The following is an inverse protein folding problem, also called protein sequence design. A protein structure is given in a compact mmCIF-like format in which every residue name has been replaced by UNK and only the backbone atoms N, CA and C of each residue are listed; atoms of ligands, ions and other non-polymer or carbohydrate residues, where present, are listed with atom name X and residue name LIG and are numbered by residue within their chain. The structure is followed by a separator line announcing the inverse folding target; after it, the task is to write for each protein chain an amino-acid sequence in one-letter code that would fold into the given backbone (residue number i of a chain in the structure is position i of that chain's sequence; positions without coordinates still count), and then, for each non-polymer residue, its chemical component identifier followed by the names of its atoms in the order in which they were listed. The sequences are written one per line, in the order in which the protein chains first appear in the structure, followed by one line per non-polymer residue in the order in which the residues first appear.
data_IF_986789483337
#
_entry.id   IF_986789483337
#
_cell.length_a   1.000
_cell.length_b   1.000
_cell.length_c   1.000
_cell.angle_alpha   90.00
_cell.angle_beta   90.00
_cell.angle_gamma   90.00
#
_symmetry.space_group_name_H-M   'P 1'
#
loop_
_entity.id
_entity.type
_entity.pdbx_description
1 polymer ?
#
# COMPACT_ATOMS: atom_id res chain seq x y z
N UNK A 1 31.87 16.60 -7.49
CA UNK A 1 31.38 16.87 -5.98
C UNK A 1 30.12 15.96 -5.99
N UNK A 2 30.05 14.78 -5.32
CA UNK A 2 29.36 14.32 -5.08
C UNK A 2 28.16 15.07 -3.94
N UNK A 3 27.10 15.34 -4.51
CA UNK A 3 25.79 15.85 -3.67
C UNK A 3 24.94 14.59 -2.81
N UNK A 4 25.36 15.40 -1.16
CA UNK A 4 24.06 14.91 -0.04
C UNK A 4 23.20 14.85 -0.82
N UNK A 5 22.03 13.83 -0.37
CA UNK A 5 20.73 13.94 -0.45
C UNK A 5 20.20 14.28 0.82
N UNK A 6 19.31 15.00 0.25
CA UNK A 6 18.48 15.17 1.63
C UNK A 6 17.63 14.36 2.64
N UNK A 7 17.33 14.71 3.63
CA UNK A 7 16.39 13.83 4.17
C UNK A 7 15.36 13.23 4.17
N UNK A 8 14.62 14.11 3.27
CA UNK A 8 13.71 14.16 1.98
C UNK A 8 13.72 13.04 1.31
N UNK A 9 15.06 13.17 0.59
CA UNK A 9 15.52 12.40 -0.78
C UNK A 9 15.41 11.08 -0.56
N UNK A 10 16.01 11.02 0.94
CA UNK A 10 16.67 9.72 1.62
C UNK A 10 15.60 8.87 1.62
N UNK A 11 14.53 9.69 2.49
CA UNK A 11 13.15 8.73 2.98
C UNK A 11 12.37 8.23 1.00
N UNK A 12 12.49 9.28 0.61
CA UNK A 12 11.81 9.21 -0.69
C UNK A 12 12.95 7.92 -1.63
N UNK A 13 13.72 7.85 -1.00
CA UNK A 13 14.43 6.79 -1.83
C UNK A 13 14.24 5.02 -1.26
N UNK A 14 14.03 5.11 0.48
CA UNK A 14 13.99 4.60 1.30
C UNK A 14 12.37 3.77 0.94
N UNK A 15 11.61 4.69 0.72
CA UNK A 15 10.43 4.05 0.20
C UNK A 15 10.14 3.21 -1.25
N UNK A 16 10.67 3.72 -2.51
CA UNK A 16 10.66 2.81 -3.31
C UNK A 16 11.88 1.78 -3.19
N UNK A 17 12.95 1.68 -2.28
CA UNK A 17 13.47 0.40 -1.80
C UNK A 17 12.77 -0.50 -1.38
N UNK A 18 12.15 -0.16 -0.40
CA UNK A 18 10.89 -0.91 0.37
C UNK A 18 10.15 -1.47 -0.68
N UNK A 19 9.11 -1.15 -1.24
CA UNK A 19 7.92 -1.58 -1.94
C UNK A 19 8.73 -2.51 -3.11
N UNK A 20 10.11 -1.92 -3.55
CA UNK A 20 10.58 -2.93 -4.37
C UNK A 20 11.04 -4.04 -4.04
N UNK A 21 11.24 -4.37 -2.67
CA UNK A 21 11.59 -5.23 -1.73
C UNK A 21 10.49 -6.39 -1.62
N UNK A 22 9.73 -5.23 -1.41
CA UNK A 22 8.08 -5.83 -0.49
C UNK A 22 7.46 -6.38 -2.20
N UNK A 23 7.24 -5.99 -3.54
CA UNK A 23 7.40 -7.05 -4.32
C UNK A 23 7.95 -8.25 -4.86
N UNK A 24 9.39 -7.94 -4.79
CA UNK A 24 10.14 -8.77 -4.88
C UNK A 24 10.49 -10.22 -4.25
N UNK A 25 9.78 -9.96 -3.17
CA UNK A 25 10.35 -11.11 -1.50
C UNK A 25 11.33 -11.04 -1.07
N UNK A 26 11.91 -9.69 -1.20
CA UNK A 26 13.35 -9.92 -0.84
C UNK A 26 13.38 -9.27 1.00
N UNK A 27 13.44 -10.10 1.70
CA UNK A 27 13.07 -10.48 2.95
C UNK A 27 14.73 -9.28 3.75
N UNK A 28 15.85 -9.39 3.29
CA UNK A 28 16.90 -8.90 3.84
C UNK A 28 16.79 -7.82 3.92
N UNK A 29 16.46 -6.82 2.64
CA UNK A 29 16.23 -5.15 1.85
C UNK A 29 15.18 -5.06 2.56
N UNK A 30 14.05 -5.77 2.97
CA UNK A 30 12.96 -5.54 3.66
C UNK A 30 13.06 -5.08 4.94
N UNK A 31 13.58 -5.49 5.33
CA UNK A 31 14.11 -5.51 7.07
C UNK A 31 14.91 -4.69 7.14
N UNK A 32 15.78 -3.99 6.40
CA UNK A 32 16.75 -2.90 6.22
C UNK A 32 16.26 -1.87 6.82
N UNK A 33 14.99 -1.94 6.55
CA UNK A 33 14.19 -0.19 6.20
C UNK A 33 13.12 -0.36 7.16
N UNK A 34 12.63 -1.73 7.51
CA UNK A 34 12.04 -1.98 8.91
C UNK A 34 12.83 -1.78 10.50
N UNK A 35 12.66 -1.03 11.22
CA UNK A 35 13.05 -1.17 12.69
C UNK A 35 12.61 -2.84 13.06
N UNK A 36 13.08 -2.97 13.76
CA UNK A 36 12.61 -3.96 14.76
C UNK A 36 11.76 -4.08 15.36
N UNK A 37 11.36 -2.95 16.18
CA UNK A 37 10.23 -2.21 16.98
C UNK A 37 9.06 -1.78 15.98
N UNK A 38 9.09 -2.09 14.88
CA UNK A 38 8.08 -1.47 13.76
C UNK A 38 6.35 -1.86 14.53
N UNK A 39 5.92 -1.20 14.48
CA UNK A 39 4.18 -1.25 14.64
C UNK A 39 3.52 -0.91 12.66
N UNK A 40 2.81 -1.99 13.09
CA UNK A 40 1.97 -2.96 11.60
C UNK A 40 0.41 -2.52 11.82
N UNK A 41 -0.27 -1.37 11.30
CA UNK A 41 -1.57 -1.65 11.81
C UNK A 41 -2.03 -1.23 10.47
N UNK A 42 -3.00 -2.59 9.67
CA UNK A 42 -3.57 -2.83 8.60
C UNK A 42 -4.91 -2.36 8.00
N UNK A 43 -5.14 -1.16 9.19
CA UNK A 43 -6.71 -1.13 8.45
C UNK A 43 -8.29 -1.68 8.54
N UNK A 44 -7.63 -3.22 9.33
CA UNK A 44 -9.04 -3.90 9.92
C UNK A 44 -9.02 -3.08 11.18
N UNK A 45 -10.14 -4.26 11.95
CA UNK A 45 -10.01 -4.04 13.21
C UNK A 45 -9.14 -4.63 13.83
N UNK A 46 -8.32 -5.74 13.67
CA UNK A 46 -7.19 -6.63 14.31
C UNK A 46 -6.49 -5.30 14.55
N UNK A 47 -5.35 -5.95 16.39
CA UNK A 47 -4.68 -5.02 16.81
C UNK A 47 -3.12 -4.92 15.93
N UNK A 48 -2.58 -3.84 16.49
CA UNK A 48 -1.45 -3.51 15.92
C UNK A 48 -0.50 -4.85 16.27
N UNK A 49 0.27 -5.14 14.80
CA UNK A 49 1.65 -6.21 14.63
C UNK A 49 2.63 -5.62 15.41
N UNK A 50 2.84 -5.81 16.37
CA UNK A 50 4.43 -5.60 16.85
C UNK A 50 5.50 -6.37 16.53
N UNK A 51 6.28 -5.53 16.19
CA UNK A 51 7.78 -6.09 16.11
C UNK A 51 8.01 -6.28 14.38
N UNK A 52 9.16 -6.84 14.01
CA UNK A 52 9.57 -6.95 13.13
C UNK A 52 9.70 -8.53 12.63
N UNK A 53 9.69 -9.23 13.77
CA UNK A 53 9.35 -10.79 13.41
C UNK A 53 8.02 -11.54 13.37
N UNK A 54 7.21 -10.72 14.26
CA UNK A 54 5.44 -11.32 13.80
C UNK A 54 5.14 -10.82 12.41
N UNK A 55 5.16 -9.47 12.03
CA UNK A 55 5.26 -8.68 10.39
C UNK A 55 5.80 -9.99 9.91
N UNK A 56 7.15 -10.44 9.55
CA UNK A 56 7.60 -11.28 8.96
C UNK A 56 7.14 -12.27 8.86
N UNK A 57 6.43 -13.13 9.75
CA UNK A 57 5.81 -13.96 9.87
C UNK A 57 4.71 -14.18 9.07
N UNK A 58 3.36 -12.78 9.05
CA UNK A 58 1.98 -12.29 8.11
C UNK A 58 2.54 -12.22 6.89
N UNK A 59 3.41 -11.46 6.49
CA UNK A 59 3.79 -11.07 5.59
C UNK A 59 4.60 -12.47 4.46
N UNK A 60 5.43 -13.30 5.36
CA UNK A 60 5.29 -14.62 4.37
C UNK A 60 4.33 -15.35 3.73
N UNK A 61 3.24 -15.53 4.95
CA UNK A 61 1.98 -16.03 4.73
C UNK A 61 1.21 -15.24 3.69
N UNK A 62 1.28 -14.32 3.53
CA UNK A 62 0.45 -13.23 2.36
C UNK A 62 1.39 -13.72 1.10
N UNK A 63 2.65 -13.55 1.26
CA UNK A 63 3.76 -13.56 -0.23
C UNK A 63 3.46 -14.81 -0.80
N UNK A 64 3.33 -16.40 0.18
CA UNK A 64 3.08 -17.43 -0.24
C UNK A 64 2.04 -17.90 -1.14
N UNK A 65 0.77 -16.62 -0.92
CA UNK A 65 -0.68 -17.20 -1.84
C UNK A 65 -0.51 -15.71 -3.12
N UNK A 66 0.98 -15.52 -3.50
CA UNK A 66 0.82 -13.87 -4.25
C UNK A 66 1.79 -14.50 -5.36
N UNK A 67 1.40 -14.07 -6.43
CA UNK A 67 2.06 -14.75 -7.54
C UNK A 67 2.22 -13.24 -8.75
N UNK A 68 3.25 -12.78 -9.16
CA UNK A 68 3.29 -11.68 -10.19
C UNK A 68 2.73 -10.45 -9.33
N UNK A 69 3.36 -9.94 -7.74
CA UNK A 69 3.01 -8.52 -7.28
C UNK A 69 3.45 -7.70 -7.99
N UNK A 70 2.43 -6.56 -8.19
CA UNK A 70 3.07 -5.64 -8.52
C UNK A 70 2.25 -4.48 -7.30
N UNK A 71 2.88 -3.26 -6.89
CA UNK A 71 2.82 -2.16 -6.09
C UNK A 71 3.01 -1.12 -7.16
N UNK A 72 2.73 -0.07 -7.30
CA UNK A 72 2.87 1.56 -7.79
C UNK A 72 2.42 2.03 -6.43
N UNK A 73 3.47 3.48 -6.23
CA UNK A 73 2.61 4.55 -5.00
C UNK A 73 2.70 5.44 -6.09
N UNK A 74 2.09 6.52 -5.73
CA UNK A 74 1.00 8.06 -6.26
C UNK A 74 1.52 9.19 -4.92
N UNK A 75 1.43 10.52 -5.65
CA UNK A 75 1.16 11.11 -5.01
C UNK A 75 1.92 10.98 -3.72
N UNK A 76 3.55 11.07 -3.72
CA UNK A 76 3.97 10.84 -1.89
C UNK A 76 4.11 12.40 -1.75
N UNK A 77 3.77 12.02 -0.05
CA UNK A 77 4.48 13.58 0.82
C UNK A 77 5.42 13.13 1.85
N UNK A 78 5.91 13.75 1.93
CA UNK A 78 7.22 13.49 2.74
C UNK A 78 7.64 14.58 3.63
N UNK A 79 7.49 15.31 4.98
CA UNK A 79 8.11 15.31 5.81
C UNK A 79 8.76 14.93 6.99
N UNK A 80 10.11 16.15 7.52
CA UNK A 80 11.30 15.36 8.02
C UNK A 80 11.19 16.42 9.38
N UNK A 81 10.97 16.09 10.49
CA UNK A 81 11.44 17.14 12.04
C UNK A 81 12.59 16.48 12.57
N UNK A 82 13.78 17.25 12.61
CA UNK A 82 15.10 16.34 13.28
C UNK A 82 15.54 15.45 12.63
N UNK A 83 15.14 13.58 14.00
CA UNK A 83 15.51 12.56 13.83
C UNK A 83 14.08 11.85 13.20
N UNK A 84 12.99 12.74 13.00
CA UNK A 84 11.44 11.80 12.99
C UNK A 84 11.14 12.44 11.32
N UNK A 85 10.83 11.56 10.81
CA UNK A 85 9.68 11.52 9.30
C UNK A 85 8.44 11.20 8.91
N UNK A 86 8.05 11.41 8.52
CA UNK A 86 6.46 10.87 8.17
C UNK A 86 6.16 10.83 6.56
N UNK A 87 5.41 9.97 6.01
CA UNK A 87 5.50 9.72 4.80
C UNK A 87 3.83 9.39 4.34
N UNK A 88 3.52 10.23 3.46
CA UNK A 88 1.74 9.61 3.10
C UNK A 88 1.35 9.21 1.62
N UNK A 89 1.49 8.46 0.93
CA UNK A 89 0.96 8.03 -0.50
C UNK A 89 0.14 7.20 -0.85
N UNK A 90 -0.55 7.24 -2.32
CA UNK A 90 -1.38 6.55 -2.84
C UNK A 90 -0.53 5.50 -3.51
N UNK A 91 -1.31 4.19 -3.47
CA UNK A 91 -0.99 2.54 -4.13
C UNK A 91 -1.52 2.27 -4.83
N UNK A 92 -1.37 1.51 -5.79
CA UNK A 92 -2.26 0.25 -6.47
C UNK A 92 -1.39 -0.95 -6.44
N UNK A 93 -1.89 -1.66 -6.50
CA UNK A 93 -1.73 -3.21 -6.03
C UNK A 93 -2.09 -4.32 -6.94
N UNK A 94 -1.61 -5.22 -8.11
CA UNK A 94 -1.85 -6.20 -9.06
C UNK A 94 -1.42 -7.22 -8.39
N UNK A 95 -1.59 -8.21 -8.77
CA UNK A 95 -0.98 -9.93 -8.17
C UNK A 95 -2.46 -11.10 -8.45
N UNK A 96 -1.51 -12.06 -8.51
CA UNK A 96 -2.46 -13.59 -8.70
C UNK A 96 -2.41 -13.89 -7.49
N UNK A 97 -3.39 -14.09 -6.68
CA UNK A 97 -3.60 -14.16 -5.00
C UNK A 97 -4.40 -15.52 -5.02
N UNK A 98 -4.03 -16.50 -4.72
CA UNK A 98 -4.81 -18.13 -4.74
C UNK A 98 -5.32 -18.71 -6.52
N UNK A 99 -4.42 -18.41 -7.53
CA UNK A 99 -4.94 -18.32 -8.65
C UNK A 99 -5.83 -17.11 -9.15
N UNK A 100 -6.21 -16.04 -8.36
CA UNK A 100 -7.05 -15.41 -9.13
C UNK A 100 -6.74 -14.24 -9.14
N UNK A 101 -6.88 -13.40 -10.64
CA UNK A 101 -6.64 -12.06 -11.11
C UNK A 101 -7.02 -10.97 -9.56
N UNK A 102 -5.99 -10.20 -9.04
CA UNK A 102 -6.24 -10.09 -8.04
C UNK A 102 -5.76 -8.07 -8.27
N UNK A 103 -6.99 -7.12 -7.62
CA UNK A 103 -6.15 -5.29 -8.11
C UNK A 103 -7.16 -5.13 -6.76
N UNK A 104 -6.46 -4.49 -6.03
CA UNK A 104 -6.58 -2.98 -4.55
C UNK A 104 -5.78 -1.84 -5.23
N UNK A 105 -6.45 -0.67 -4.04
CA UNK A 105 -5.66 0.52 -4.04
C UNK A 105 -5.86 0.93 -2.52
N UNK A 106 -4.88 1.57 -1.84
CA UNK A 106 -5.22 1.79 -0.75
C UNK A 106 -4.06 3.15 -0.54
N UNK A 107 -4.24 3.70 0.76
CA UNK A 107 -3.09 4.54 1.21
C UNK A 107 -2.73 4.28 2.03
N UNK A 108 -1.09 4.58 2.03
CA UNK A 108 -0.26 4.12 3.24
C UNK A 108 0.42 5.34 4.38
N UNK A 109 0.36 5.54 5.51
CA UNK A 109 0.84 6.85 6.34
C UNK A 109 2.20 5.73 7.09
N UNK A 110 3.24 6.71 7.06
CA UNK A 110 4.73 5.92 7.77
C UNK A 110 4.84 7.02 8.68
N UNK A 111 5.73 6.58 9.61
CA UNK A 111 6.25 7.35 10.64
C UNK A 111 7.72 6.21 10.50
N UNK A 112 9.49 7.57 10.00
CA UNK A 112 10.10 6.97 9.76
C UNK A 112 11.07 7.46 11.36
N UNK A 113 12.48 7.19 11.89
CA UNK A 113 13.15 7.45 12.47
C UNK A 113 14.67 7.67 12.17
N UNK A 114 15.28 8.63 11.85
CA UNK A 114 16.75 7.97 11.56
C UNK A 114 17.29 7.59 12.73
N UNK A 115 17.97 5.88 13.00
CA UNK A 115 18.45 5.71 13.36
C UNK A 115 20.21 4.99 12.97
N UNK A 116 20.95 5.19 13.64
CA UNK A 116 22.52 5.25 13.27
C UNK A 116 22.54 5.65 11.68
N UNK A 117 22.47 7.02 11.33
CA UNK A 117 22.65 7.80 10.29
C UNK A 117 21.83 7.16 9.00
N UNK A 118 20.16 6.09 9.25
CA UNK A 118 19.93 5.22 8.75
C UNK A 118 18.12 5.42 8.70
N UNK A 119 17.38 5.96 8.16
CA UNK A 119 15.98 5.65 7.64
C UNK A 119 15.27 4.41 7.84
N UNK A 120 14.54 3.91 9.07
CA UNK A 120 13.71 2.94 9.13
C UNK A 120 12.35 3.33 9.59
N UNK A 121 11.66 2.45 9.12
CA UNK A 121 10.02 2.42 9.25
C UNK A 121 9.74 2.10 10.81
N UNK A 122 8.71 2.72 11.57
CA UNK A 122 8.34 2.40 12.94
C UNK A 122 7.69 2.54 12.86
N UNK A 123 6.49 2.91 12.29
CA UNK A 123 5.09 2.86 11.71
C UNK A 123 4.78 2.79 10.48
N UNK A 124 3.91 1.70 10.12
CA UNK A 124 3.44 1.41 8.79
C UNK A 124 1.40 1.46 8.79
N UNK A 125 0.85 2.50 8.70
CA UNK A 125 -0.40 2.30 8.82
C UNK A 125 -1.03 1.93 7.26
N UNK A 126 -1.80 0.98 7.14
CA UNK A 126 -2.11 1.16 5.68
C UNK A 126 -3.96 0.59 5.58
N UNK A 127 -4.72 1.64 5.02
CA UNK A 127 -5.64 1.30 4.80
C UNK A 127 -6.44 1.02 3.11
N UNK A 128 -7.15 -0.10 2.73
CA UNK A 128 -7.73 -0.19 1.66
C UNK A 128 -8.65 0.63 1.20
N UNK A 129 -8.53 1.44 0.15
CA UNK A 129 -9.73 2.24 -0.33
C UNK A 129 -10.65 1.31 -1.04
N UNK A 130 -11.59 1.40 -1.47
CA UNK A 130 -12.98 0.23 -2.33
C UNK A 130 -12.89 1.02 -3.28
N UNK A 131 -12.55 0.62 -4.55
CA UNK A 131 -12.78 1.03 -5.73
C UNK A 131 -14.13 1.11 -5.97
N UNK A 132 -14.16 2.71 -6.48
CA UNK A 132 -15.08 3.27 -6.70
C UNK A 132 -15.94 2.61 -7.99
N UNK A 133 -17.29 1.67 -8.26
CA UNK A 133 -17.65 1.39 -9.14
C UNK A 133 -17.53 2.39 -10.12
N UNK A 134 -17.15 1.67 -11.68
CA UNK A 134 -17.18 2.79 -12.54
C UNK A 134 -18.64 3.18 -12.85
N UNK A 135 -18.86 4.55 -13.20
CA UNK A 135 -19.91 5.18 -13.18
C UNK A 135 -20.62 4.50 -14.69
N UNK A 136 -21.47 4.26 -14.69
CA UNK A 136 -22.12 3.63 -15.90
C UNK A 136 -21.98 4.78 -16.64
N UNK A 137 -21.54 4.51 -18.24
CA UNK A 137 -22.25 5.72 -19.24
C UNK A 137 -23.50 6.23 -18.88
N UNK A 138 -23.57 7.12 -19.00
CA UNK A 138 -25.12 8.01 -18.76
C UNK A 138 -25.75 7.69 -20.40
N UNK A 139 -25.13 6.85 -21.09
CA UNK A 139 -26.16 6.46 -22.65
C UNK A 139 -26.48 5.17 -22.68
N UNK A 140 -26.20 4.04 -20.62
CA UNK A 140 -26.91 2.83 -20.89
C UNK A 140 -27.86 2.89 -20.71
N UNK A 141 -29.16 2.13 -22.31
CA UNK A 141 -30.42 1.92 -22.32
C UNK A 141 -30.62 1.92 -20.97
N UNK A 142 -31.81 2.51 -20.48
CA UNK A 142 -32.71 2.06 -19.51
C UNK A 142 -33.28 1.58 -20.05
N UNK A 143 -33.43 0.12 -19.48
CA UNK A 143 -34.70 -1.12 -19.83
C UNK A 143 -35.89 -0.16 -18.89
N UNK A 144 -36.64 0.48 -19.50
CA UNK A 144 -38.02 0.48 -19.04
C UNK A 144 -38.95 -0.14 -19.81
N UNK A 145 -39.92 -1.59 -19.75
CA UNK A 145 -40.15 -1.66 -19.66
C UNK A 145 -42.09 -0.48 -19.80
N UNK A 146 -42.20 -0.49 -21.33
CA UNK A 146 -43.59 -0.19 -21.35
C UNK A 146 -44.27 -0.92 -21.05
N UNK A 147 -45.35 -0.54 -20.23
CA UNK A 147 -46.60 -1.41 -19.96
C UNK A 147 -47.16 -1.75 -20.57
N UNK A 148 -47.93 -3.20 -20.47
CA UNK A 148 -48.89 -3.40 -21.75
C UNK A 148 -49.70 -2.56 -22.27
N UNK A 149 -50.34 -2.40 -23.62
CA UNK A 149 -51.02 -1.68 -23.94
C UNK A 149 -53.13 -2.36 -23.65
N UNK A 150 -53.55 -1.39 -23.20
CA UNK A 150 -54.83 -2.13 -22.97
C UNK A 150 -55.88 -2.58 -24.34
N UNK A 151 -56.61 -3.38 -23.86
CA UNK A 151 -57.09 -4.00 -25.25
C UNK A 151 -58.12 -3.35 -25.90
N UNK A 152 -57.74 -2.60 -26.93
CA UNK A 152 -59.45 -2.05 -27.83
C UNK A 152 -60.30 -2.65 -27.63
N UNK A 153 -61.94 -1.88 -27.08
CA UNK A 153 -62.48 -2.25 -27.36
C UNK A 153 -63.24 -2.19 -28.99
#
# INVERSE_FOLDING_TARGET
MLVALTDEQQIDYTLSEMLGAWQLGDIEKLHKDYADDVAIVNGTWAPPILGWTNYLAVYQQQRARMQQARMDRSNTYIKVSGTVGWACYQWDFEAVVDGLQTASQGQTTLVLEKRDNHWVVVLNHTSLAPKVPQAVPANAPSGREQPPKPPSR
#
